data_IF_559419787362
#
_entry.id   IF_559419787362
#
_cell.length_a   1.000
_cell.length_b   1.000
_cell.length_c   1.000
_cell.angle_alpha   90.00
_cell.angle_beta   90.00
_cell.angle_gamma   90.00
#
_symmetry.space_group_name_H-M   'P 1'
#
loop_
_entity.id
_entity.type
_entity.pdbx_description
1 polymer ?
#
# COMPACT_ATOMS: atom_id res chain seq x y z
N UNK A 1 17.93 0.49 12.43
CA UNK A 1 18.28 1.52 11.23
C UNK A 1 16.91 1.18 10.67
N UNK A 2 16.27 2.63 10.20
CA UNK A 2 15.37 2.38 9.41
C UNK A 2 15.44 1.79 7.99
N UNK A 3 13.88 0.60 7.88
CA UNK A 3 13.60 0.24 6.42
C UNK A 3 12.99 0.81 5.81
N UNK A 4 13.40 1.27 4.69
CA UNK A 4 12.31 2.21 3.84
C UNK A 4 12.08 1.15 2.40
N UNK A 5 10.64 1.20 2.50
CA UNK A 5 10.58 0.21 1.16
C UNK A 5 10.44 0.60 -0.19
N UNK A 6 10.67 0.00 -0.96
CA UNK A 6 11.16 0.82 -2.82
C UNK A 6 9.74 0.99 -3.08
N UNK A 7 9.45 1.54 -4.01
CA UNK A 7 8.13 2.13 -4.66
C UNK A 7 7.86 0.70 -4.67
N UNK A 8 8.05 -0.32 -5.70
CA UNK A 8 7.63 -1.19 -6.20
C UNK A 8 7.30 -2.60 -5.31
N UNK A 9 7.84 -2.08 -3.99
CA UNK A 9 7.67 -3.18 -2.68
C UNK A 9 6.13 -2.43 -2.43
N UNK A 10 5.96 -0.96 -2.08
CA UNK A 10 4.67 -0.31 -1.99
C UNK A 10 3.86 -0.47 -3.12
N UNK A 11 4.13 -0.61 -3.65
CA UNK A 11 2.99 -1.44 -4.79
C UNK A 11 2.32 -2.84 -4.64
N UNK A 12 3.53 -3.62 -4.00
CA UNK A 12 3.09 -5.11 -3.82
C UNK A 12 2.27 -5.20 -2.65
N UNK A 13 2.31 -4.21 -1.79
CA UNK A 13 2.09 -4.27 -0.34
C UNK A 13 0.56 -4.07 -0.54
N UNK A 14 0.10 -2.94 -1.21
CA UNK A 14 -1.46 -2.28 -1.88
C UNK A 14 -1.75 -3.51 -2.19
N UNK A 15 -1.28 -4.36 -3.40
CA UNK A 15 -2.35 -4.96 -4.54
C UNK A 15 -2.15 -6.62 -3.18
N UNK A 16 -1.45 -6.72 -2.68
CA UNK A 16 -1.32 -7.89 -1.53
C UNK A 16 -2.63 -7.29 -0.57
N UNK A 17 -2.57 -6.43 0.01
CA UNK A 17 -3.85 -6.18 0.99
C UNK A 17 -5.19 -5.82 0.35
N UNK A 18 -5.12 -5.75 -0.86
CA UNK A 18 -6.37 -5.44 -1.57
C UNK A 18 -6.87 -6.78 -2.47
N UNK A 19 -5.93 -7.94 -2.11
CA UNK A 19 -6.60 -9.50 -2.28
C UNK A 19 -6.87 -10.00 -1.44
N UNK A 20 -6.41 -10.06 -0.38
CA UNK A 20 -6.66 -10.36 1.33
C UNK A 20 -8.42 -9.92 1.09
N UNK A 21 -8.52 -8.67 1.07
CA UNK A 21 -10.03 -7.92 1.46
C UNK A 21 -10.33 -8.79 0.61
N UNK A 22 -10.44 -9.10 -0.61
CA UNK A 22 -11.44 -10.07 -1.74
C UNK A 22 -11.96 -11.33 -1.00
N UNK A 23 -10.87 -11.89 -0.28
CA UNK A 23 -11.08 -12.92 0.39
C UNK A 23 -11.80 -13.58 1.33
N UNK A 24 -11.37 -12.52 2.37
CA UNK A 24 -12.20 -11.93 3.73
C UNK A 24 -13.53 -11.87 4.01
N UNK A 25 -14.48 -12.53 4.60
CA UNK A 25 -15.98 -12.04 4.74
C UNK A 25 -16.45 -11.15 6.04
N UNK A 26 -14.96 -10.34 6.38
CA UNK A 26 -15.64 -9.68 7.56
C UNK A 26 -15.39 -8.11 7.05
N UNK A 27 -16.44 -7.54 7.32
CA UNK A 27 -16.95 -6.17 6.51
C UNK A 27 -15.31 -5.15 7.36
N UNK A 28 -15.39 -5.27 8.60
CA UNK A 28 -14.32 -4.69 8.95
C UNK A 28 -13.01 -4.68 8.78
N UNK A 29 -12.36 -5.90 8.72
CA UNK A 29 -11.27 -6.65 8.38
C UNK A 29 -11.05 -5.70 6.97
N UNK A 30 -12.21 -5.77 5.54
CA UNK A 30 -11.67 -5.66 4.79
C UNK A 30 -11.81 -3.89 4.42
N UNK A 31 -12.36 -2.86 5.33
CA UNK A 31 -12.25 -1.80 5.33
C UNK A 31 -11.01 -1.78 6.34
N UNK A 32 -10.24 -2.17 6.93
CA UNK A 32 -8.96 -2.05 7.16
C UNK A 32 -8.35 -2.31 6.33
N UNK A 33 -8.17 -3.39 5.38
CA UNK A 33 -6.98 -4.17 4.16
C UNK A 33 -7.31 -2.96 3.22
N UNK A 34 -8.13 -2.26 3.05
CA UNK A 34 -8.64 -1.08 1.94
C UNK A 34 -7.65 0.20 2.43
N UNK A 35 -7.63 0.33 3.37
CA UNK A 35 -7.28 1.76 4.06
C UNK A 35 -5.88 1.46 4.39
N UNK A 36 -5.02 0.44 4.08
CA UNK A 36 -3.85 0.24 4.29
C UNK A 36 -3.46 0.07 2.74
N UNK A 37 -4.06 -0.54 1.73
CA UNK A 37 -3.64 -0.63 0.67
C UNK A 37 -3.35 1.20 -0.07
N UNK A 38 -4.40 1.69 0.31
CA UNK A 38 -4.72 3.46 0.13
C UNK A 38 -3.52 4.02 0.74
N UNK A 39 -2.65 3.53 1.76
CA UNK A 39 -1.32 4.23 3.05
C UNK A 39 -0.46 3.62 1.83
N UNK A 40 -0.02 2.48 1.72
CA UNK A 40 1.02 1.84 0.63
C UNK A 40 0.88 3.10 -0.72
N UNK A 41 -0.30 2.67 -1.37
CA UNK A 41 -0.45 3.49 -2.47
C UNK A 41 -0.32 4.64 -2.62
N UNK A 42 0.05 5.74 -1.33
CA UNK A 42 0.08 7.08 -1.15
C UNK A 42 1.31 6.95 -1.15
N UNK A 43 2.28 6.12 0.03
CA UNK A 43 3.43 6.30 0.24
C UNK A 43 4.36 6.19 -1.23
N UNK A 44 3.65 5.33 -2.18
CA UNK A 44 4.36 4.75 -3.69
C UNK A 44 4.74 6.40 -4.58
N UNK A 45 3.36 6.70 -4.47
CA UNK A 45 2.71 7.83 -5.55
C UNK A 45 4.15 8.91 -4.59
N UNK A 46 4.35 9.04 -3.49
CA UNK A 46 4.95 9.99 -2.74
C UNK A 46 6.44 10.24 -3.29
N UNK A 47 6.99 9.25 -3.40
CA UNK A 47 8.38 8.53 -3.60
C UNK A 47 8.65 8.58 -5.25
N UNK A 48 7.39 8.33 -5.61
CA UNK A 48 8.00 8.62 -7.22
C UNK A 48 7.71 10.53 -7.58
N UNK A 49 6.66 10.61 -6.59
CA UNK A 49 6.80 12.31 -7.05
C UNK A 49 8.51 13.04 -6.72
N UNK A 50 9.03 12.76 -5.73
CA UNK A 50 9.73 13.07 -5.14
C UNK A 50 11.07 12.57 -5.83
N UNK A 51 11.21 11.48 -6.85
CA UNK A 51 11.98 11.23 -7.36
C UNK A 51 11.97 12.34 -8.32
N UNK A 52 10.94 12.56 -9.16
CA UNK A 52 10.96 13.57 -10.05
C UNK A 52 11.16 15.00 -9.78
N UNK A 53 11.40 15.52 -8.70
CA UNK A 53 11.59 16.71 -8.15
C UNK A 53 12.97 16.79 -8.04
N UNK A 54 13.80 15.82 -8.06
CA UNK A 54 15.15 15.88 -8.48
C UNK A 54 15.52 15.79 -9.91
#
# INVERSE_FOLDING_TARGET
MTQILTTAQLREEAEHCRRLARGINDPLTTKLLAALAEIYAAEADEQVAGEIRR
#
